data_IF_992925224597
#
_entry.id   IF_992925224597
#
_cell.length_a   1.000
_cell.length_b   1.000
_cell.length_c   1.000
_cell.angle_alpha   90.00
_cell.angle_beta   90.00
_cell.angle_gamma   90.00
#
_symmetry.space_group_name_H-M   'P 1'
#
loop_
_entity.id
_entity.type
_entity.pdbx_description
1 polymer ?
#
# COMPACT_ATOMS: atom_id res chain seq x y z
N UNK A 1 -4.68 -23.83 1.34
CA UNK A 1 -4.15 -22.87 0.37
C UNK A 1 -3.20 -21.43 0.75
N UNK A 2 -2.06 -21.59 0.71
CA UNK A 2 -1.36 -20.81 0.95
C UNK A 2 -1.27 -19.47 0.09
N UNK A 3 -1.50 -18.44 1.28
CA UNK A 3 -1.89 -17.17 0.45
C UNK A 3 -0.71 -16.35 -0.21
N UNK A 4 -0.47 -16.36 -1.50
CA UNK A 4 0.82 -15.77 -2.40
C UNK A 4 1.32 -14.79 -1.87
N UNK A 5 2.72 -14.87 -1.67
CA UNK A 5 3.79 -13.72 -1.12
C UNK A 5 3.32 -12.51 -1.62
N UNK A 6 3.47 -10.91 -0.85
CA UNK A 6 2.88 -9.78 -1.14
C UNK A 6 4.54 -9.51 -2.44
N UNK A 7 3.91 -8.56 -3.26
CA UNK A 7 5.33 -8.27 -4.41
C UNK A 7 6.67 -8.03 -3.41
N UNK A 8 6.59 -6.95 -2.71
CA UNK A 8 7.88 -6.72 -1.82
C UNK A 8 8.67 -7.83 -1.53
N UNK A 9 7.85 -8.76 -0.94
CA UNK A 9 8.30 -10.31 -0.22
C UNK A 9 8.84 -11.23 -1.29
N UNK A 10 8.12 -11.51 -2.10
CA UNK A 10 8.77 -12.20 -2.98
C UNK A 10 10.00 -11.61 -4.30
N UNK A 11 9.92 -10.30 -4.32
CA UNK A 11 11.10 -9.55 -4.73
C UNK A 11 12.46 -9.81 -4.53
N UNK A 12 12.12 -9.66 -2.73
CA UNK A 12 13.45 -9.66 -1.66
C UNK A 12 13.44 -11.07 -1.64
N UNK A 13 12.86 -12.22 -1.87
CA UNK A 13 13.57 -13.68 -1.65
C UNK A 13 13.98 -14.01 -3.14
N UNK A 14 13.82 -13.27 -4.42
CA UNK A 14 14.94 -13.44 -5.16
C UNK A 14 15.55 -12.86 -5.32
N UNK A 15 15.83 -11.43 -4.97
CA UNK A 15 17.10 -10.47 -4.73
C UNK A 15 17.88 -11.52 -3.62
N UNK A 16 17.98 -12.09 -3.09
CA UNK A 16 18.19 -12.69 -1.90
C UNK A 16 19.15 -14.02 -1.92
N UNK A 17 18.39 -15.05 -2.94
CA UNK A 17 18.61 -15.71 -3.85
C UNK A 17 19.48 -15.47 -5.15
N UNK A 18 20.11 -14.48 -5.22
CA UNK A 18 20.94 -13.95 -6.37
C UNK A 18 20.62 -13.98 -7.70
N UNK A 19 18.81 -14.09 -7.78
CA UNK A 19 18.33 -13.72 -8.92
C UNK A 19 18.18 -12.01 -9.32
N UNK A 20 19.03 -11.16 -10.09
CA UNK A 20 18.86 -9.66 -9.73
C UNK A 20 18.72 -9.03 -11.28
N UNK A 21 19.09 -9.88 -12.33
CA UNK A 21 18.41 -9.67 -13.51
C UNK A 21 16.99 -8.80 -13.44
N UNK A 22 16.75 -7.66 -14.22
CA UNK A 22 15.37 -7.32 -14.47
C UNK A 22 14.69 -7.97 -14.71
N UNK A 23 15.06 -8.28 -16.34
CA UNK A 23 14.50 -8.78 -17.69
C UNK A 23 13.93 -10.12 -17.12
N UNK A 24 15.05 -10.92 -16.40
CA UNK A 24 14.19 -12.22 -16.30
C UNK A 24 13.29 -12.60 -14.86
N UNK A 25 13.70 -11.54 -13.92
CA UNK A 25 12.51 -11.28 -12.87
C UNK A 25 11.25 -10.62 -13.43
N UNK A 26 10.95 -9.83 -14.50
CA UNK A 26 9.42 -9.65 -14.91
C UNK A 26 9.51 -10.72 -15.77
N UNK A 27 10.10 -11.66 -16.55
CA UNK A 27 9.68 -12.46 -17.29
C UNK A 27 9.47 -14.07 -16.34
N UNK A 28 9.85 -13.85 -15.12
CA UNK A 28 9.25 -15.29 -13.99
C UNK A 28 8.51 -14.77 -13.05
N UNK A 29 8.23 -13.47 -12.78
CA UNK A 29 7.50 -12.82 -12.26
C UNK A 29 5.90 -13.73 -11.70
N UNK A 30 5.54 -13.66 -10.75
CA UNK A 30 3.69 -13.68 -10.41
C UNK A 30 2.96 -12.56 -10.83
N UNK A 31 3.60 -11.52 -10.53
CA UNK A 31 3.11 -9.84 -10.26
C UNK A 31 2.99 -9.18 -11.80
N UNK A 32 2.30 -8.60 -12.26
CA UNK A 32 2.26 -7.37 -13.53
C UNK A 32 3.52 -7.32 -13.93
N UNK A 33 4.05 -6.66 -14.87
CA UNK A 33 5.17 -5.93 -15.07
C UNK A 33 5.45 -4.74 -14.55
N UNK A 34 4.69 -3.78 -15.10
CA UNK A 34 4.31 -2.60 -13.99
C UNK A 34 4.24 -2.50 -12.43
N UNK A 35 3.71 -3.50 -11.87
CA UNK A 35 3.27 -3.54 -10.40
C UNK A 35 5.17 -3.69 -10.11
N UNK A 36 5.64 -4.93 -10.59
CA UNK A 36 6.95 -5.31 -10.09
C UNK A 36 8.00 -3.87 -10.63
N UNK A 37 7.88 -3.46 -11.42
CA UNK A 37 9.28 -2.00 -11.51
C UNK A 37 8.68 -1.09 -10.92
N UNK A 38 7.71 -0.82 -10.28
CA UNK A 38 7.24 -0.25 -9.77
C UNK A 38 8.08 -0.01 -8.00
N UNK A 39 7.91 -1.15 -7.99
CA UNK A 39 8.57 -2.48 -6.12
C UNK A 39 10.46 -2.32 -6.56
N UNK A 40 11.06 -2.75 -7.76
CA UNK A 40 12.13 -2.53 -7.91
C UNK A 40 12.88 -1.49 -7.94
N UNK A 41 12.24 -0.52 -8.78
CA UNK A 41 13.19 0.80 -8.93
C UNK A 41 13.02 2.11 -8.11
N UNK A 42 12.67 1.81 -6.51
CA UNK A 42 12.26 2.78 -5.85
C UNK A 42 12.17 1.81 -4.39
N UNK A 43 12.40 2.51 -3.53
CA UNK A 43 12.37 2.31 -1.72
C UNK A 43 13.11 1.68 -0.91
N UNK A 44 12.66 0.29 -1.26
CA UNK A 44 13.44 -0.75 -0.68
C UNK A 44 14.34 -1.20 -1.61
N UNK A 45 14.60 -0.87 -2.83
CA UNK A 45 15.00 -1.57 -3.63
C UNK A 45 15.84 -0.50 -5.17
N UNK A 46 16.14 -0.82 -5.14
CA UNK A 46 17.12 0.18 -6.52
C UNK A 46 17.11 -0.61 -7.97
N UNK A 47 17.59 -0.54 -8.84
CA UNK A 47 17.50 -0.98 -10.40
C UNK A 47 18.85 -0.04 -10.40
N UNK A 48 19.94 -0.83 -10.92
CA UNK A 48 21.63 -0.52 -11.22
C UNK A 48 22.50 -1.41 -12.57
N UNK A 49 22.23 -0.90 -13.55
CA UNK A 49 23.04 -1.58 -14.62
C UNK A 49 21.90 -2.96 -14.79
N UNK A 50 20.59 -2.53 -14.54
CA UNK A 50 20.15 -3.75 -15.28
C UNK A 50 19.40 -4.60 -14.07
N UNK A 51 20.12 -4.77 -12.62
CA UNK A 51 20.05 -5.42 -12.01
C UNK A 51 19.17 -5.06 -10.78
N UNK A 52 18.10 -5.78 -9.97
CA UNK A 52 17.84 -5.22 -8.98
C UNK A 52 18.71 -5.15 -7.49
N UNK A 53 19.09 -4.55 -6.60
CA UNK A 53 19.81 -4.48 -5.49
C UNK A 53 18.66 -4.56 -4.56
N UNK A 54 19.00 -4.30 -3.39
CA UNK A 54 18.53 -3.91 -2.13
C UNK A 54 19.08 -2.53 -1.76
N UNK A 55 18.25 -1.20 -1.06
CA UNK A 55 19.21 -0.71 -0.69
C UNK A 55 19.55 -0.44 0.52
N UNK A 56 20.87 -0.10 0.89
CA UNK A 56 21.58 -0.52 1.90
C UNK A 56 20.99 0.51 2.84
N UNK A 57 20.89 1.70 2.18
CA UNK A 57 20.79 2.86 3.48
C UNK A 57 19.18 3.04 3.93
N UNK A 58 19.17 3.81 4.91
CA UNK A 58 17.79 3.78 5.31
C UNK A 58 16.52 4.67 4.67
N UNK A 59 16.00 4.16 3.88
CA UNK A 59 14.66 4.95 2.95
C UNK A 59 13.43 5.00 3.61
N UNK A 60 13.08 6.27 3.96
CA UNK A 60 12.01 6.50 4.47
C UNK A 60 10.30 6.15 4.25
N UNK A 61 10.46 5.38 2.85
CA UNK A 61 8.99 4.94 2.90
C UNK A 61 9.61 3.57 1.91
N UNK A 62 9.07 2.87 3.25
CA UNK A 62 9.15 1.25 2.77
C UNK A 62 8.12 0.55 1.82
N UNK A 63 8.33 -0.70 1.04
CA UNK A 63 7.20 -1.04 1.06
C UNK A 63 6.71 -2.49 1.61
N UNK A 64 7.47 -2.68 2.48
CA UNK A 64 7.65 -4.04 3.39
C UNK A 64 6.15 -3.50 4.53
N UNK A 65 5.01 -4.21 4.28
CA UNK A 65 3.50 -3.73 5.09
C UNK A 65 4.12 -4.27 6.09
N UNK A 66 4.85 -5.06 7.30
CA UNK A 66 5.36 -5.31 8.14
C UNK A 66 6.53 -4.52 8.90
N UNK A 67 7.20 -3.83 7.99
CA UNK A 67 8.04 -2.82 8.44
C UNK A 67 7.51 -1.22 8.63
N UNK A 68 6.46 -0.87 7.85
CA UNK A 68 5.72 0.25 8.07
C UNK A 68 5.09 0.11 9.82
N UNK A 69 5.50 1.57 10.19
CA UNK A 69 4.85 1.86 11.63
C UNK A 69 3.31 1.76 11.69
N UNK A 70 2.99 3.03 10.71
CA UNK A 70 1.81 3.04 10.75
C UNK A 70 0.63 1.80 10.30
N UNK A 71 0.89 0.72 9.68
CA UNK A 71 0.04 -0.17 9.25
C UNK A 71 0.46 -1.42 10.98
N UNK A 72 -0.87 -1.83 10.87
CA UNK A 72 -1.50 -3.06 11.91
C UNK A 72 -1.88 -4.28 11.10
N UNK A 73 -1.34 -5.61 10.83
CA UNK A 73 -2.06 -6.51 10.29
C UNK A 73 -2.62 -6.47 11.75
N UNK A 74 -4.63 -6.71 11.31
CA UNK A 74 -5.63 -6.96 12.24
C UNK A 74 -5.55 -8.44 12.09
N UNK A 75 -5.50 -9.49 11.61
CA UNK A 75 -5.17 -10.94 11.44
C UNK A 75 -4.39 -11.20 10.93
N UNK A 76 -3.09 -12.30 11.26
CA UNK A 76 -2.21 -12.64 10.60
C UNK A 76 -2.36 -13.75 9.62
N UNK A 77 -2.16 -13.71 7.99
CA UNK A 77 -2.15 -14.18 7.03
C UNK A 77 -3.49 -13.70 6.45
N UNK A 78 -4.37 -13.10 7.03
CA UNK A 78 -5.59 -12.88 6.14
C UNK A 78 -5.00 -11.58 5.07
N UNK A 79 -4.14 -10.68 5.45
CA UNK A 79 -3.90 -10.00 4.26
C UNK A 79 -4.25 -8.65 4.90
N UNK A 80 -5.35 -8.45 5.99
CA UNK A 80 -6.24 -6.91 6.02
C UNK A 80 -5.06 -6.11 6.78
N UNK A 81 -4.88 -5.56 6.57
CA UNK A 81 -3.99 -4.46 7.34
C UNK A 81 -4.83 -3.00 7.71
N UNK A 82 -4.26 -2.38 9.21
CA UNK A 82 -5.03 -1.44 9.72
C UNK A 82 -4.28 -0.23 9.60
N UNK A 83 -5.00 1.08 9.37
CA UNK A 83 -3.71 1.97 9.74
C UNK A 83 -4.92 2.87 10.51
N UNK A 84 -4.20 3.80 11.65
CA UNK A 84 -5.34 4.68 12.50
C UNK A 84 -4.97 6.46 11.76
N UNK A 85 -6.08 6.80 11.66
CA UNK A 85 -5.99 7.80 11.15
C UNK A 85 -6.51 8.88 12.56
N UNK A 86 -5.91 10.43 12.56
CA UNK A 86 -6.75 11.41 13.27
C UNK A 86 -7.32 12.43 11.75
N UNK A 87 -9.24 12.44 12.15
CA UNK A 87 -9.89 13.03 11.26
C UNK A 87 -9.22 14.64 11.43
N UNK A 88 -8.88 15.37 10.02
CA UNK A 88 -8.45 16.54 10.11
C UNK A 88 -9.93 17.75 9.65
N UNK A 89 -10.07 18.13 8.96
CA UNK A 89 -11.03 19.41 9.10
C UNK A 89 -11.14 19.97 7.16
N UNK A 90 -9.95 19.51 6.66
CA UNK A 90 -9.76 19.23 5.29
C UNK A 90 -9.81 18.04 5.18
N UNK A 91 -10.36 16.68 5.39
CA UNK A 91 -10.68 15.52 5.15
C UNK A 91 -12.16 15.84 4.78
N UNK A 92 -12.68 16.64 6.16
CA UNK A 92 -14.22 17.01 6.17
C UNK A 92 -14.71 17.59 5.00
N UNK A 93 -13.71 18.82 4.55
CA UNK A 93 -13.70 19.15 3.41
C UNK A 93 -13.40 18.45 2.23
N UNK A 94 -13.52 17.21 2.07
CA UNK A 94 -12.90 16.50 1.16
C UNK A 94 -11.69 16.16 -0.05
N UNK A 95 -10.92 16.74 1.18
CA UNK A 95 -9.48 16.17 0.85
C UNK A 95 -8.99 14.94 1.03
N UNK A 96 -8.07 14.42 0.01
CA UNK A 96 -7.57 13.24 0.15
C UNK A 96 -6.71 13.02 0.92
N UNK A 97 -6.05 11.72 1.60
CA UNK A 97 -5.84 11.12 2.40
C UNK A 97 -4.54 10.91 1.86
N UNK A 98 -3.38 11.05 2.35
CA UNK A 98 -2.05 10.36 2.04
C UNK A 98 -1.59 9.23 3.11
N UNK A 99 -1.38 7.82 2.61
CA UNK A 99 -1.08 6.59 3.03
C UNK A 99 0.30 6.25 2.89
N UNK A 100 1.02 5.30 3.56
CA UNK A 100 2.47 4.72 3.60
C UNK A 100 2.02 4.05 1.94
N UNK A 101 3.36 4.18 1.04
CA UNK A 101 3.88 3.63 0.34
C UNK A 101 3.39 1.98 0.06
N UNK A 102 3.91 1.38 1.45
CA UNK A 102 3.31 -0.33 1.90
C UNK A 102 2.28 -0.58 1.12
N UNK A 103 0.78 0.56 1.38
CA UNK A 103 -0.52 0.46 0.97
C UNK A 103 -0.58 0.07 -0.65
N UNK A 104 0.36 0.67 -1.20
CA UNK A 104 0.67 0.79 -2.51
C UNK A 104 0.83 -0.75 -2.90
N UNK A 105 2.10 -1.05 -2.58
CA UNK A 105 2.53 -2.38 -2.63
C UNK A 105 0.84 -3.76 -1.84
N UNK A 106 0.45 -3.47 -1.33
CA UNK A 106 -0.17 -4.39 -0.68
C UNK A 106 -1.20 -4.38 -1.61
N UNK A 107 -2.10 -3.06 -2.11
CA UNK A 107 -2.75 -3.62 -3.17
C UNK A 107 -2.43 -3.01 -4.50
N UNK A 108 -1.16 -3.55 -4.76
CA UNK A 108 -0.95 -3.80 -5.98
C UNK A 108 -0.95 -2.55 -7.01
N UNK A 109 -0.71 -1.15 -6.76
CA UNK A 109 -0.56 -0.18 -7.40
C UNK A 109 0.19 0.21 -8.14
N UNK A 110 0.27 0.64 -9.73
CA UNK A 110 1.59 0.62 -10.24
C UNK A 110 1.77 2.48 -9.56
N UNK A 111 3.06 2.98 -10.35
CA UNK A 111 3.57 4.03 -10.29
C UNK A 111 2.72 5.20 -11.38
N UNK A 112 2.52 5.91 -10.81
CA UNK A 112 1.81 7.18 -11.34
C UNK A 112 0.17 6.90 -12.46
N UNK A 113 0.00 5.68 -11.57
CA UNK A 113 -1.47 4.63 -11.69
C UNK A 113 -2.40 4.89 -10.50
N UNK A 114 -3.55 4.89 -11.17
CA UNK A 114 -5.25 4.28 -10.27
C UNK A 114 -5.73 3.23 -10.08
N UNK A 115 -5.78 2.81 -9.09
CA UNK A 115 -6.91 1.42 -8.87
C UNK A 115 -8.24 1.75 -8.10
N UNK A 116 -8.90 1.42 -8.60
CA UNK A 116 -10.45 1.36 -7.84
C UNK A 116 -10.91 0.16 -6.91
N UNK A 117 -10.89 0.67 -5.63
CA UNK A 117 -10.95 -0.65 -4.16
C UNK A 117 -12.44 -0.41 -4.18
N UNK A 118 -12.68 -1.67 -3.85
CA UNK A 118 -14.27 -1.95 -3.36
C UNK A 118 -14.76 -1.93 -1.92
N UNK A 119 -15.83 -0.90 -1.29
CA UNK A 119 -16.23 -0.17 -0.20
C UNK A 119 -17.24 -0.38 -0.09
N UNK A 120 -17.86 -0.80 1.06
CA UNK A 120 -19.67 -0.22 1.09
C UNK A 120 -19.82 0.75 0.88
N UNK A 121 -19.75 1.94 0.69
CA UNK A 121 -19.97 3.17 0.17
C UNK A 121 -19.80 3.45 -1.06
N UNK A 122 -20.00 2.69 -1.83
CA UNK A 122 -19.27 2.34 -3.56
C UNK A 122 -17.45 2.30 -3.70
N UNK A 123 -17.02 2.54 -4.63
CA UNK A 123 -15.84 2.72 -4.87
C UNK A 123 -14.93 3.82 -4.91
N UNK A 124 -13.98 3.44 -3.66
CA UNK A 124 -12.85 4.33 -3.66
C UNK A 124 -11.51 4.10 -4.30
N UNK A 125 -11.12 5.42 -4.63
CA UNK A 125 -9.71 5.43 -5.55
C UNK A 125 -8.66 5.10 -4.39
N UNK A 126 -7.72 4.64 -5.16
CA UNK A 126 -5.84 5.00 -4.83
C UNK A 126 -5.49 5.21 -5.83
N UNK A 127 -4.27 6.16 -5.41
CA UNK A 127 -3.75 6.63 -6.24
C UNK A 127 -2.16 6.78 -5.84
N UNK A 128 -0.61 5.80 -6.83
CA UNK A 128 0.58 6.20 -6.37
C UNK A 128 0.92 7.14 -7.49
N UNK A 129 1.33 7.96 -6.56
CA UNK A 129 2.67 9.46 -7.51
C UNK A 129 3.28 8.94 -7.56
N UNK A 130 4.46 9.83 -7.33
CA UNK A 130 6.07 9.81 -7.46
C UNK A 130 6.65 9.46 -6.27
N UNK A 131 5.76 9.64 -5.01
CA UNK A 131 6.54 9.23 -3.82
C UNK A 131 5.86 8.83 -2.69
N UNK A 132 4.24 9.60 -3.09
CA UNK A 132 3.46 9.33 -2.10
C UNK A 132 2.52 8.12 -2.62
N UNK A 133 1.73 7.71 -1.95
CA UNK A 133 0.47 6.84 -2.37
C UNK A 133 -0.86 7.32 -1.71
N UNK A 134 -2.47 7.88 -2.35
CA UNK A 134 -3.33 8.56 -1.62
C UNK A 134 -4.37 7.67 -1.79
N UNK A 135 -4.88 7.41 -1.07
CA UNK A 135 -6.88 7.65 -0.66
C UNK A 135 -7.40 8.57 -1.19
N UNK A 136 -8.65 8.72 -1.90
CA UNK A 136 -9.44 9.65 -2.53
C UNK A 136 -9.85 9.95 -1.25
N UNK A 137 -11.04 11.27 -0.97
CA UNK A 137 -11.84 11.49 0.06
C UNK A 137 -12.41 10.73 0.39
N UNK A 138 -12.43 10.40 1.65
CA UNK A 138 -13.29 9.66 2.76
C UNK A 138 -14.05 10.19 3.73
N UNK A 139 -14.67 11.52 2.94
CA UNK A 139 -15.50 12.13 3.39
C UNK A 139 -16.97 11.41 4.15
N UNK A 140 -17.34 11.12 3.10
CA UNK A 140 -18.76 9.87 2.80
C UNK A 140 -18.64 8.57 4.29
N UNK A 141 -17.63 8.14 4.30
CA UNK A 141 -17.39 7.68 5.29
C UNK A 141 -17.27 7.94 6.42
N UNK A 142 -16.86 9.51 6.43
CA UNK A 142 -16.57 10.00 7.95
C UNK A 142 -18.04 10.77 8.10
N UNK A 143 -19.17 11.05 7.18
CA UNK A 143 -20.04 11.43 7.51
C UNK A 143 -20.93 10.73 7.93
N UNK A 144 -21.16 9.56 7.26
CA UNK A 144 -21.76 7.85 7.56
C UNK A 144 -21.44 7.27 9.37
N UNK A 145 -20.48 7.41 9.32
CA UNK A 145 -19.93 7.08 10.72
C UNK A 145 -20.43 8.67 12.00
N UNK A 146 -20.64 9.78 11.69
CA UNK A 146 -20.48 10.80 12.18
C UNK A 146 -20.09 11.26 13.45
N UNK A 147 -18.29 11.25 12.26
CA UNK A 147 -16.98 11.69 12.95
C UNK A 147 -16.96 13.01 12.34
N UNK A 148 -16.27 13.56 13.69
CA UNK A 148 -15.62 14.91 13.60
C UNK A 148 -14.00 15.11 13.49
N UNK A 149 -13.32 16.17 13.33
CA UNK A 149 -12.26 16.35 13.73
C UNK A 149 -11.29 16.21 14.64
N UNK A 150 -10.51 15.17 14.61
CA UNK A 150 -9.74 15.35 16.14
C UNK A 150 -9.94 13.77 16.05
N UNK A 151 -11.19 13.33 16.43
CA UNK A 151 -11.27 11.71 16.45
C UNK A 151 -10.57 10.82 15.97
N UNK A 152 -10.34 9.87 16.09
CA UNK A 152 -9.75 8.53 15.23
C UNK A 152 -10.63 7.62 14.84
N UNK A 153 -9.65 7.46 13.15
CA UNK A 153 -10.47 5.84 12.45
C UNK A 153 -9.86 5.39 12.24
N UNK A 154 -9.97 4.04 12.04
CA UNK A 154 -9.12 2.89 11.24
C UNK A 154 -9.31 2.82 9.62
N UNK A 155 -8.46 3.45 8.78
CA UNK A 155 -8.64 2.38 7.23
C UNK A 155 -8.08 1.49 7.23
N UNK A 156 -9.27 0.50 6.92
CA UNK A 156 -8.96 -0.62 6.60
C UNK A 156 -8.51 -1.19 5.11
N UNK A 157 -8.10 -1.85 4.72
CA UNK A 157 -7.24 -2.25 3.49
C UNK A 157 -7.16 -3.99 3.43
N UNK A 158 -7.63 -4.86 2.79
CA UNK A 158 -7.37 -5.96 2.11
C UNK A 158 -6.66 -5.70 1.06
N UNK A 159 -5.65 -6.96 0.93
CA UNK A 159 -4.69 -7.34 -0.45
C UNK A 159 -5.41 -7.54 -1.52
N UNK A 160 -6.99 -7.95 -1.15
CA UNK A 160 -8.15 -8.54 -2.22
C UNK A 160 -8.26 -7.46 -2.68
N UNK A 161 -8.39 -6.22 -2.79
CA UNK A 161 -8.60 -4.72 -3.33
C UNK A 161 -9.70 -4.05 -2.33
N UNK A 162 -10.37 -4.30 -1.29
CA UNK A 162 -11.04 -4.47 -0.42
C UNK A 162 -10.68 -2.92 0.60
N UNK A 163 -11.99 -1.62 0.76
CA UNK A 163 -11.32 -0.67 1.69
C UNK A 163 -12.56 -0.60 2.48
N UNK A 164 -12.52 0.09 3.51
CA UNK A 164 -13.74 0.59 4.72
C UNK A 164 -12.49 1.60 5.78
N UNK A 165 -13.47 2.31 6.21
CA UNK A 165 -13.18 3.11 7.27
C UNK A 165 -14.42 2.68 8.47
N UNK A 166 -13.19 2.29 9.68
CA UNK A 166 -14.38 2.20 11.17
C UNK A 166 -14.11 2.87 12.01
N UNK A 167 -14.67 3.37 13.20
CA UNK A 167 -14.41 3.80 13.92
C UNK A 167 -13.74 2.87 15.00
N UNK A 168 -12.90 3.80 16.07
CA UNK A 168 -12.52 3.12 17.24
C UNK A 168 -13.08 3.96 18.41
N UNK A 169 -13.65 3.09 19.33
CA UNK A 169 -14.68 3.63 20.16
C UNK A 169 -13.40 4.15 21.22
N UNK A 170 -13.14 4.79 22.04
CA UNK A 170 -12.15 4.93 23.09
C UNK A 170 -12.58 4.11 23.87
#
# INVERSE_FOLDING_TARGET
>A
MDTPPLLPDWLAEQVDAGRTDLQELLGTSPFSGPALRTVAESGDFEVVDGEVRRVTEPTPATWFVQSEPSLRAEDPGTGIYSMALTVTTEMLADAAVTVPRAVAALLKVPRLCHRSLHSRLGPQAIHLGQEDARIGSIRRFLEDLGVGAGETVLLIFDRTGSFDVQYVPR
#
